data_IF_463245693906
#
_entry.id   IF_463245693906
#
_cell.length_a   1.000
_cell.length_b   1.000
_cell.length_c   1.000
_cell.angle_alpha   90.00
_cell.angle_beta   90.00
_cell.angle_gamma   90.00
#
_symmetry.space_group_name_H-M   'P 1'
#
loop_
_entity.id
_entity.type
_entity.pdbx_description
1 polymer ?
#
# COMPACT_ATOMS: atom_id res chain seq x y z
N UNK A 1 5.94 7.82 -61.83
CA UNK A 1 4.98 8.83 -61.09
C UNK A 1 4.90 7.41 -60.31
N UNK A 2 4.04 7.83 -58.70
CA UNK A 2 3.43 7.33 -58.40
C UNK A 2 2.12 7.35 -58.43
N UNK A 3 1.87 6.06 -58.58
CA UNK A 3 0.39 6.30 -58.89
C UNK A 3 -0.65 6.40 -57.63
N UNK A 4 -2.02 7.39 -57.67
CA UNK A 4 -2.79 7.54 -56.78
C UNK A 4 -3.22 6.90 -56.26
N UNK A 5 -3.46 5.50 -56.80
CA UNK A 5 -3.85 4.50 -55.75
C UNK A 5 -2.67 3.75 -54.65
N UNK A 6 -2.00 3.88 -55.15
CA UNK A 6 -0.53 3.54 -54.19
C UNK A 6 -0.94 4.14 -52.77
N UNK A 7 -0.60 5.63 -53.04
CA UNK A 7 -0.74 6.99 -51.87
C UNK A 7 -2.21 6.17 -51.38
N UNK A 8 -3.64 6.29 -51.95
CA UNK A 8 -4.57 6.14 -51.24
C UNK A 8 -4.59 4.89 -50.33
N UNK A 9 -3.94 3.92 -50.52
CA UNK A 9 -4.06 2.83 -49.77
C UNK A 9 -2.83 2.69 -48.04
N UNK A 10 -1.65 3.60 -48.33
CA UNK A 10 -1.05 3.86 -47.35
C UNK A 10 -1.65 5.02 -46.09
N UNK A 11 -2.54 6.11 -46.98
CA UNK A 11 -3.20 6.83 -46.35
C UNK A 11 -4.03 5.89 -45.09
N UNK A 12 -5.05 5.01 -45.69
CA UNK A 12 -5.81 4.28 -44.93
C UNK A 12 -5.06 3.45 -43.78
N UNK A 13 -3.58 2.91 -44.06
CA UNK A 13 -3.18 2.00 -43.29
C UNK A 13 -2.53 2.56 -42.04
N UNK A 14 -2.28 4.26 -42.39
CA UNK A 14 -1.74 5.06 -41.49
C UNK A 14 -3.22 5.58 -40.59
N UNK A 15 -4.12 5.93 -41.16
CA UNK A 15 -5.27 5.97 -40.18
C UNK A 15 -6.04 4.71 -39.61
N UNK A 16 -5.67 3.89 -39.92
CA UNK A 16 -5.85 2.22 -39.27
C UNK A 16 -5.10 2.56 -37.82
N UNK A 17 -4.13 2.65 -38.34
CA UNK A 17 -2.90 2.51 -37.05
C UNK A 17 -3.02 3.67 -35.96
N UNK A 18 -3.50 4.57 -36.72
CA UNK A 18 -3.75 5.96 -35.45
C UNK A 18 -5.00 5.42 -34.84
N UNK A 19 -6.10 5.01 -35.38
CA UNK A 19 -7.69 4.79 -34.29
C UNK A 19 -6.95 3.70 -33.60
N UNK A 20 -6.59 2.62 -33.91
CA UNK A 20 -5.71 1.59 -32.92
C UNK A 20 -4.89 2.29 -31.74
N UNK A 21 -4.22 3.12 -32.06
CA UNK A 21 -3.38 3.55 -31.13
C UNK A 21 -4.13 4.36 -29.88
N UNK A 22 -5.12 5.57 -30.57
CA UNK A 22 -6.05 6.37 -29.69
C UNK A 22 -6.54 5.18 -28.88
N UNK A 23 -7.63 4.32 -29.34
CA UNK A 23 -8.28 3.25 -28.73
C UNK A 23 -7.49 2.84 -27.76
N UNK A 24 -6.06 2.29 -28.02
CA UNK A 24 -5.01 1.59 -27.02
C UNK A 24 -4.77 2.61 -26.18
N UNK A 25 -4.34 3.80 -26.42
CA UNK A 25 -3.81 4.95 -25.92
C UNK A 25 -5.23 5.25 -24.71
N UNK A 26 -6.37 4.97 -24.66
CA UNK A 26 -7.61 5.57 -24.33
C UNK A 26 -7.76 4.25 -23.09
N UNK A 27 -7.94 2.91 -23.32
CA UNK A 27 -7.67 1.92 -22.54
C UNK A 27 -6.96 1.84 -21.47
N UNK A 28 -5.49 2.23 -21.69
CA UNK A 28 -4.57 2.22 -21.42
C UNK A 28 -4.91 3.25 -19.81
N UNK A 29 -5.12 4.54 -20.41
CA UNK A 29 -5.21 5.55 -19.29
C UNK A 29 -6.74 4.99 -17.78
N UNK A 30 -7.33 4.50 -19.26
CA UNK A 30 -8.89 4.21 -17.90
C UNK A 30 -8.52 2.68 -16.91
N UNK A 31 -7.44 1.99 -18.03
CA UNK A 31 -6.79 1.06 -16.86
C UNK A 31 -5.64 1.41 -15.86
N UNK A 32 -5.31 1.98 -15.99
CA UNK A 32 -4.00 3.05 -15.18
C UNK A 32 -4.84 3.44 -14.23
N UNK A 33 -6.35 3.66 -14.25
CA UNK A 33 -6.73 4.57 -12.94
C UNK A 33 -7.78 3.46 -12.53
N UNK A 34 -7.82 2.52 -13.05
CA UNK A 34 -8.57 1.48 -11.80
C UNK A 34 -7.25 0.55 -11.26
N UNK A 35 -6.28 0.53 -11.87
CA UNK A 35 -5.24 -0.27 -11.58
C UNK A 35 -4.86 0.20 -9.55
N UNK A 36 -4.72 2.09 -9.53
CA UNK A 36 -4.61 2.74 -8.51
C UNK A 36 -5.92 2.58 -7.25
N UNK A 37 -7.17 1.99 -8.04
CA UNK A 37 -8.27 1.71 -6.93
C UNK A 37 -7.79 0.48 -6.09
N UNK A 38 -7.09 -0.84 -7.19
CA UNK A 38 -7.06 -1.87 -5.92
C UNK A 38 -5.68 -1.87 -4.95
N UNK A 39 -5.19 -1.18 -5.53
CA UNK A 39 -4.12 -0.38 -4.02
C UNK A 39 -4.64 -0.12 -3.26
N UNK A 40 -5.84 0.90 -2.73
CA UNK A 40 -6.23 1.28 -1.75
C UNK A 40 -6.86 -0.05 -0.88
N UNK A 41 -7.82 -0.96 -1.00
CA UNK A 41 -7.90 -1.59 -0.38
C UNK A 41 -6.91 -2.74 0.46
N UNK A 42 -5.71 -2.98 -0.30
CA UNK A 42 -4.62 -3.56 0.37
C UNK A 42 -3.88 -2.77 1.30
N UNK A 43 -3.94 -1.51 1.23
CA UNK A 43 -3.44 -0.20 2.10
C UNK A 43 -3.98 -0.33 3.63
N UNK A 44 -5.08 -0.05 3.51
CA UNK A 44 -6.09 -0.28 5.05
C UNK A 44 -5.85 -1.57 5.47
N UNK A 45 -5.95 -2.69 4.92
CA UNK A 45 -5.86 -3.88 5.24
C UNK A 45 -4.29 -4.55 6.03
N UNK A 46 -3.00 -3.49 5.21
CA UNK A 46 -1.74 -3.58 6.02
C UNK A 46 -1.46 -3.00 7.06
N UNK A 47 -2.28 -1.55 7.02
CA UNK A 47 -2.53 -0.95 7.93
C UNK A 47 -3.06 -1.24 9.30
N UNK A 48 -4.28 -2.32 9.00
CA UNK A 48 -4.55 -2.81 10.23
C UNK A 48 -3.75 -3.75 11.04
N UNK A 49 -3.32 -4.85 10.13
CA UNK A 49 -2.50 -5.57 10.54
C UNK A 49 -0.88 -5.05 11.54
N UNK A 50 -0.44 -3.50 10.74
CA UNK A 50 0.74 -3.65 10.88
C UNK A 50 0.78 -2.95 12.43
N UNK A 51 -0.51 -2.04 12.60
CA UNK A 51 -0.68 -1.62 14.00
C UNK A 51 -1.20 -2.13 15.28
N UNK A 52 -2.11 -3.64 14.64
CA UNK A 52 -2.52 -4.71 15.79
C UNK A 52 -1.47 -5.65 16.01
N UNK A 53 -0.36 -5.54 15.39
CA UNK A 53 1.47 -6.61 15.71
C UNK A 53 1.82 -5.86 16.33
N UNK A 54 2.19 -4.32 16.26
CA UNK A 54 2.61 -3.15 17.20
C UNK A 54 2.21 -3.17 18.46
N UNK A 55 0.85 -3.15 18.55
CA UNK A 55 -0.13 -3.12 19.41
C UNK A 55 0.14 -4.50 20.79
N UNK A 56 0.06 -5.74 19.90
CA UNK A 56 0.38 -6.77 20.50
C UNK A 56 1.76 -6.94 21.02
N UNK A 57 2.78 -6.21 20.53
CA UNK A 57 4.35 -6.50 20.85
C UNK A 57 4.49 -5.38 22.13
N UNK A 58 3.94 -4.32 22.37
CA UNK A 58 4.10 -3.63 23.24
C UNK A 58 3.28 -3.84 24.63
N UNK A 59 2.29 -4.90 24.35
CA UNK A 59 1.44 -5.13 25.68
C UNK A 59 2.34 -6.42 26.33
N UNK A 60 2.56 -7.15 25.43
CA UNK A 60 3.35 -8.60 25.59
C UNK A 60 4.72 -7.86 26.47
N UNK A 61 5.42 -6.88 25.42
CA UNK A 61 6.96 -6.00 26.68
C UNK A 61 6.38 -5.83 27.98
N UNK A 62 4.88 -5.05 27.89
CA UNK A 62 4.63 -4.41 29.54
C UNK A 62 4.22 -5.57 30.26
N UNK A 63 3.63 -6.65 29.88
CA UNK A 63 3.20 -8.00 31.03
C UNK A 63 4.53 -8.39 31.54
N UNK A 64 5.28 -9.22 30.41
CA UNK A 64 6.59 -9.05 30.50
C UNK A 64 7.46 -8.59 31.70
N UNK A 65 7.41 -7.70 31.63
CA UNK A 65 8.36 -6.25 32.56
C UNK A 65 7.48 -6.35 33.98
N UNK A 66 6.37 -6.20 33.94
CA UNK A 66 5.54 -6.54 35.39
C UNK A 66 5.98 -8.04 35.98
N UNK A 67 5.38 -8.83 35.48
CA UNK A 67 5.74 -10.13 35.56
C UNK A 67 7.68 -10.31 36.37
N UNK A 68 8.41 -10.04 35.30
CA UNK A 68 9.77 -9.50 35.81
C UNK A 68 9.74 -9.22 36.88
N UNK A 69 9.41 -7.86 37.12
CA UNK A 69 9.10 -6.71 38.61
C UNK A 69 8.53 -7.75 39.50
N UNK A 70 7.02 -8.10 39.52
CA UNK A 70 6.66 -8.77 40.51
C UNK A 70 7.53 -10.18 41.14
N UNK A 71 8.38 -10.69 40.25
CA UNK A 71 9.51 -12.49 40.46
C UNK A 71 10.12 -11.68 41.44
N UNK A 72 10.92 -10.39 41.17
CA UNK A 72 12.53 -10.00 41.05
C UNK A 72 12.18 -8.78 42.07
N UNK A 73 11.55 -8.25 42.42
CA UNK A 73 11.23 -6.53 43.23
C UNK A 73 12.27 -5.68 42.44
N UNK A 74 12.95 -5.82 41.38
CA UNK A 74 13.79 -4.96 40.86
C UNK A 74 12.98 -3.71 39.83
N UNK A 75 12.56 -2.87 40.18
CA UNK A 75 12.28 -1.69 39.05
C UNK A 75 12.61 -1.19 37.55
N UNK A 76 14.24 -2.00 37.44
CA UNK A 76 14.57 -2.18 36.15
C UNK A 76 13.65 -3.04 35.38
N UNK A 77 12.66 -3.83 35.71
CA UNK A 77 11.77 -4.45 34.75
C UNK A 77 10.44 -3.94 33.92
N UNK A 78 10.17 -2.68 35.31
CA UNK A 78 9.12 -1.97 34.83
C UNK A 78 9.34 -0.93 33.99
N UNK A 79 10.80 -0.35 33.53
CA UNK A 79 10.95 -0.18 32.42
C UNK A 79 9.83 -0.16 31.13
N UNK A 80 10.09 -1.80 30.50
CA UNK A 80 9.35 -2.24 29.16
C UNK A 80 7.70 -1.46 29.41
N UNK A 81 7.40 -2.17 30.81
CA UNK A 81 5.70 -1.36 31.38
C UNK A 81 5.77 0.22 31.08
N UNK A 82 6.43 0.88 31.52
CA UNK A 82 6.28 2.70 32.00
C UNK A 82 6.52 2.99 30.20
N UNK A 83 7.28 2.07 29.24
CA UNK A 83 6.90 2.83 27.99
C UNK A 83 5.70 2.91 26.89
N UNK A 84 5.64 1.57 27.49
CA UNK A 84 3.93 1.01 26.40
C UNK A 84 3.17 1.93 27.20
N UNK A 85 2.98 2.41 28.82
CA UNK A 85 1.73 3.13 29.21
C UNK A 85 2.03 4.50 28.44
N UNK A 86 3.49 4.94 27.97
CA UNK A 86 3.43 6.27 26.86
C UNK A 86 3.21 5.98 25.13
N UNK A 87 3.56 4.98 24.98
CA UNK A 87 3.24 4.69 23.40
C UNK A 87 1.60 3.92 22.58
N UNK A 88 1.09 3.17 23.58
CA UNK A 88 -0.13 2.89 23.60
C UNK A 88 -1.16 3.41 22.97
N UNK A 89 -1.34 4.83 24.09
CA UNK A 89 -1.95 5.74 23.48
C UNK A 89 -2.14 6.92 21.63
N UNK A 90 -0.78 6.39 21.62
CA UNK A 90 -0.20 7.08 20.24
C UNK A 90 -0.44 6.10 19.49
N UNK A 91 -0.38 4.85 19.57
CA UNK A 91 -0.63 3.68 18.35
C UNK A 91 -2.11 3.69 17.87
N UNK A 92 -3.44 3.80 19.15
CA UNK A 92 -4.61 3.75 19.18
C UNK A 92 -5.19 5.18 18.01
N UNK A 93 -4.16 5.98 17.43
CA UNK A 93 -4.79 7.48 16.70
C UNK A 93 -4.75 6.62 14.98
#
# INVERSE_FOLDING_TARGET
>A
MPNSKTLNNLTWGIGFSLVVLLISSTASYIGIQEQNRHRQELAVTRKIISTSTSLLASLQGAETGNRGFLLTGKESYLEPFNNALESLPKELQ
#
